data_IF_421320704350
#
_entry.id   IF_421320704350
#
_cell.length_a   1.000
_cell.length_b   1.000
_cell.length_c   1.000
_cell.angle_alpha   90.00
_cell.angle_beta   90.00
_cell.angle_gamma   90.00
#
_symmetry.space_group_name_H-M   'P 1'
#
loop_
_entity.id
_entity.type
_entity.pdbx_description
1 polymer ?
#
# COMPACT_ATOMS: atom_id res chain seq x y z
N UNK A 1 0.04 -6.23 78.32
CA UNK A 1 0.17 -5.01 77.38
C UNK A 1 1.10 -4.21 76.99
N UNK A 2 1.43 -4.88 76.21
CA UNK A 2 2.58 -3.84 75.35
C UNK A 2 1.89 -3.65 74.22
N UNK A 3 1.50 -2.25 73.95
CA UNK A 3 1.27 -2.04 72.58
C UNK A 3 2.68 -0.97 72.19
N UNK A 4 2.88 -2.24 71.37
CA UNK A 4 4.32 -1.81 70.28
C UNK A 4 3.75 -0.61 69.60
N UNK A 5 3.87 0.75 70.02
CA UNK A 5 3.55 1.57 68.70
C UNK A 5 5.00 1.89 67.89
N UNK A 6 4.58 1.06 67.10
CA UNK A 6 5.11 0.81 65.80
C UNK A 6 4.76 2.10 65.45
N UNK A 7 5.37 2.84 65.47
CA UNK A 7 4.99 4.42 64.51
C UNK A 7 6.02 4.01 63.11
N UNK A 8 5.16 3.37 62.84
CA UNK A 8 5.43 2.92 60.60
C UNK A 8 5.36 4.70 60.31
N UNK A 9 6.38 5.61 60.73
CA UNK A 9 6.70 6.51 59.94
C UNK A 9 6.84 6.04 58.19
N UNK A 10 5.98 5.81 57.63
CA UNK A 10 5.36 5.67 56.29
C UNK A 10 6.30 6.78 55.36
N UNK A 11 7.73 7.04 55.35
CA UNK A 11 7.92 7.86 54.51
C UNK A 11 7.93 7.15 52.81
N UNK A 12 6.68 7.66 52.35
CA UNK A 12 6.47 7.41 51.41
C UNK A 12 7.42 8.19 50.41
N UNK A 13 8.28 7.62 50.24
CA UNK A 13 9.26 8.25 49.18
C UNK A 13 8.67 7.84 47.88
N UNK A 14 7.34 8.89 48.08
CA UNK A 14 7.12 9.23 46.12
C UNK A 14 8.11 9.32 45.34
N UNK A 15 8.87 8.42 45.41
CA UNK A 15 9.32 8.71 43.76
C UNK A 15 8.41 8.52 42.36
N UNK A 16 8.44 9.69 42.44
CA UNK A 16 7.64 9.86 41.18
C UNK A 16 8.35 9.51 40.24
N UNK A 17 8.24 8.61 39.86
CA UNK A 17 8.59 7.86 38.39
C UNK A 17 8.28 8.69 37.63
N UNK A 18 8.88 9.22 37.32
CA UNK A 18 8.61 10.21 36.00
C UNK A 18 8.92 9.87 34.58
N UNK A 19 8.31 8.34 34.47
CA UNK A 19 7.90 7.70 33.36
C UNK A 19 7.54 8.88 32.43
N UNK A 20 8.39 9.58 31.83
CA UNK A 20 8.57 10.52 30.88
C UNK A 20 8.00 9.46 29.85
N UNK A 21 6.91 8.47 29.69
CA UNK A 21 7.11 7.46 28.35
C UNK A 21 7.37 8.45 27.46
N UNK A 22 8.07 8.53 26.78
CA UNK A 22 8.33 9.49 25.42
C UNK A 22 7.72 8.69 24.81
N UNK A 23 6.57 8.17 24.40
CA UNK A 23 5.85 7.45 22.93
C UNK A 23 6.90 8.24 22.04
N UNK A 24 7.73 8.00 21.56
CA UNK A 24 7.76 8.26 20.03
C UNK A 24 7.33 7.29 19.09
N UNK A 25 6.15 7.48 19.29
CA UNK A 25 4.79 6.86 18.11
C UNK A 25 4.58 6.89 16.51
N UNK A 26 6.12 8.03 16.49
CA UNK A 26 5.48 8.67 15.12
C UNK A 26 6.07 8.34 14.51
N UNK A 27 6.74 6.62 14.38
CA UNK A 27 7.39 6.66 13.04
C UNK A 27 6.66 5.48 12.48
N UNK A 28 5.67 5.16 12.25
CA UNK A 28 4.67 4.28 11.68
C UNK A 28 3.91 5.00 10.88
N UNK A 29 3.88 5.70 11.00
CA UNK A 29 3.38 6.64 9.70
C UNK A 29 3.67 6.59 8.29
N UNK A 30 5.13 7.56 8.65
CA UNK A 30 5.80 7.72 7.74
C UNK A 30 6.14 6.79 6.63
N UNK A 31 5.75 5.41 6.91
CA UNK A 31 6.46 4.38 6.15
C UNK A 31 4.84 3.84 5.04
N UNK A 32 3.97 4.13 5.15
CA UNK A 32 2.53 3.89 4.83
C UNK A 32 2.17 4.98 3.64
N UNK A 33 2.82 6.41 4.08
CA UNK A 33 3.18 7.29 3.03
C UNK A 33 3.86 7.44 2.00
N UNK A 34 5.40 6.35 2.03
CA UNK A 34 6.50 6.78 1.52
C UNK A 34 5.97 5.87 0.50
N UNK A 35 5.29 4.21 0.94
CA UNK A 35 4.87 3.21 -0.03
C UNK A 35 3.77 3.71 -0.75
N UNK A 36 3.00 4.59 -0.44
CA UNK A 36 2.05 5.08 -1.38
C UNK A 36 2.32 5.81 -2.61
N UNK A 37 3.40 6.56 -2.14
CA UNK A 37 3.70 7.67 -2.83
C UNK A 37 4.97 7.11 -3.92
N UNK A 38 5.89 6.08 -3.70
CA UNK A 38 6.26 5.53 -4.36
C UNK A 38 5.16 4.47 -5.56
N UNK A 39 4.35 3.73 -5.29
CA UNK A 39 3.52 3.33 -6.10
C UNK A 39 2.98 4.54 -6.89
N UNK A 40 2.42 5.63 -6.35
CA UNK A 40 2.10 6.46 -7.47
C UNK A 40 3.23 6.97 -8.46
N UNK A 41 4.27 7.69 -8.18
CA UNK A 41 5.29 7.29 -8.93
C UNK A 41 5.78 6.42 -10.36
N UNK A 42 5.21 5.47 -9.43
CA UNK A 42 5.33 4.14 -11.29
C UNK A 42 4.21 3.77 -11.67
N UNK A 43 2.79 4.37 -11.30
CA UNK A 43 1.67 3.97 -12.43
C UNK A 43 2.36 4.44 -13.44
N UNK A 44 1.82 2.98 -14.72
CA UNK A 44 1.40 3.64 -16.21
C UNK A 44 0.40 3.99 -16.21
N UNK A 45 0.09 4.83 -17.60
CA UNK A 45 -1.41 5.06 -17.65
C UNK A 45 -1.83 4.84 -18.87
N UNK A 46 -3.19 3.89 -19.06
CA UNK A 46 -4.07 3.37 -20.13
C UNK A 46 -4.92 3.31 -20.39
N UNK A 47 -5.80 2.95 -21.41
CA UNK A 47 -7.19 3.05 -22.16
C UNK A 47 -7.44 1.35 -21.76
N UNK A 48 -8.50 0.90 -21.28
CA UNK A 48 -8.81 -0.78 -21.47
C UNK A 48 -9.07 -0.97 -22.73
N UNK A 49 -8.57 -1.90 -23.73
CA UNK A 49 -9.40 -1.99 -24.88
C UNK A 49 -10.52 -3.17 -24.73
N UNK A 50 -9.73 -4.43 -24.21
CA UNK A 50 -10.80 -5.66 -24.10
C UNK A 50 -10.50 -6.21 -22.74
N UNK A 51 -11.27 -7.03 -22.47
CA UNK A 51 -11.65 -7.37 -21.19
C UNK A 51 -11.72 -8.85 -20.94
N UNK A 52 -10.85 -10.11 -20.90
CA UNK A 52 -10.88 -11.17 -21.09
C UNK A 52 -11.03 -11.97 -19.22
N UNK A 53 -12.26 -11.96 -18.73
CA UNK A 53 -12.96 -12.57 -16.99
C UNK A 53 -11.82 -14.14 -17.40
N UNK A 54 -12.67 -15.00 -18.49
CA UNK A 54 -12.12 -16.10 -18.34
C UNK A 54 -10.58 -16.67 -18.16
N UNK A 55 -9.67 -16.04 -19.17
CA UNK A 55 -8.25 -16.06 -18.34
C UNK A 55 -7.67 -15.01 -17.57
N UNK A 56 -8.31 -14.41 -17.08
CA UNK A 56 -7.84 -13.50 -15.76
C UNK A 56 -7.35 -12.03 -16.51
N UNK A 57 -7.20 -11.54 -18.00
CA UNK A 57 -6.53 -10.92 -18.75
C UNK A 57 -7.02 -9.89 -19.02
N UNK A 58 -6.53 -8.51 -19.42
CA UNK A 58 -6.74 -7.03 -20.39
C UNK A 58 -6.01 -7.31 -20.84
N UNK A 59 -6.61 -6.29 -22.00
CA UNK A 59 -5.26 -5.80 -23.09
C UNK A 59 -6.09 -4.20 -22.79
N UNK A 60 -5.01 -3.54 -22.83
CA UNK A 60 -4.54 -2.38 -22.28
C UNK A 60 -3.85 -2.03 -23.61
N UNK A 61 -4.36 -0.38 -23.69
CA UNK A 61 -3.35 0.04 -25.04
C UNK A 61 -2.19 1.62 -23.78
N UNK A 62 -1.11 1.20 -23.42
CA UNK A 62 -0.26 1.95 -22.61
C UNK A 62 0.28 2.90 -23.07
N UNK A 63 0.19 4.40 -22.61
CA UNK A 63 1.42 5.14 -22.46
C UNK A 63 2.53 4.66 -22.10
N UNK A 64 4.34 5.11 -22.49
CA UNK A 64 5.33 5.04 -22.59
C UNK A 64 5.73 4.55 -20.67
N UNK A 65 6.33 2.97 -20.60
CA UNK A 65 6.33 2.81 -18.95
C UNK A 65 7.88 2.36 -19.03
N UNK A 66 8.36 3.74 -18.13
CA UNK A 66 10.10 3.76 -18.71
C UNK A 66 10.38 2.79 -17.19
N UNK A 67 10.12 2.49 -15.95
CA UNK A 67 9.82 1.57 -15.23
C UNK A 67 10.46 -0.27 -15.81
N UNK A 68 10.15 0.11 -17.24
CA UNK A 68 9.94 -1.45 -17.68
C UNK A 68 10.69 -1.08 -19.18
N UNK A 69 11.06 0.14 -19.30
CA UNK A 69 11.81 0.59 -20.55
C UNK A 69 10.56 -0.20 -22.05
N UNK A 70 9.71 0.66 -21.57
CA UNK A 70 8.31 0.07 -22.33
C UNK A 70 7.62 1.24 -22.88
N UNK A 71 7.79 1.26 -24.44
CA UNK A 71 7.17 2.63 -25.10
C UNK A 71 5.81 2.07 -25.04
N UNK A 72 5.12 3.26 -25.71
CA UNK A 72 3.42 3.61 -25.41
C UNK A 72 3.44 2.36 -26.75
N UNK A 73 2.55 1.21 -26.35
CA UNK A 73 1.67 0.13 -26.77
C UNK A 73 0.47 -0.84 -26.62
N UNK A 74 -0.21 -1.49 -26.97
CA UNK A 74 -1.29 -2.53 -26.84
C UNK A 74 -0.89 -3.80 -26.63
N UNK A 75 -1.18 -3.81 -25.30
CA UNK A 75 -0.40 -5.25 -24.89
C UNK A 75 -1.55 -6.32 -23.53
N UNK A 76 -1.30 -7.38 -23.55
CA UNK A 76 -2.18 -8.06 -22.81
C UNK A 76 -1.43 -7.93 -21.12
N UNK A 77 -1.93 -8.18 -20.87
CA UNK A 77 -1.23 -7.81 -19.11
C UNK A 77 -2.59 -9.27 -18.11
N UNK A 78 -2.04 -10.08 -17.62
CA UNK A 78 -2.13 -10.64 -16.00
C UNK A 78 -2.88 -9.35 -15.13
N UNK A 79 -4.40 -10.57 -14.74
CA UNK A 79 -4.51 -9.60 -13.30
C UNK A 79 -4.66 -10.43 -12.42
N UNK A 80 -4.02 -9.65 -11.03
CA UNK A 80 -3.77 -10.46 -9.96
C UNK A 80 -5.23 -10.27 -9.07
N UNK A 81 -5.60 -9.48 -8.89
CA UNK A 81 -7.09 -9.46 -8.45
C UNK A 81 -7.85 -9.12 -9.52
N UNK A 82 -8.96 -10.25 -9.40
CA UNK A 82 -10.42 -10.53 -10.03
C UNK A 82 -11.06 -9.26 -10.39
N UNK A 83 -10.94 -8.81 -9.08
CA UNK A 83 -11.83 -7.97 -8.43
C UNK A 83 -11.82 -6.73 -10.02
N UNK A 84 -10.89 -6.30 -10.46
CA UNK A 84 -10.68 -5.27 -11.72
C UNK A 84 -11.07 -5.91 -12.74
N UNK A 85 -11.30 -7.11 -12.62
CA UNK A 85 -12.39 -7.30 -14.42
C UNK A 85 -13.83 -6.94 -14.46
N UNK A 86 -14.23 -6.66 -13.18
CA UNK A 86 -15.81 -6.57 -13.04
C UNK A 86 -15.52 -5.19 -12.32
N UNK A 87 -14.70 -4.47 -11.97
CA UNK A 87 -15.19 -3.17 -11.32
C UNK A 87 -14.54 -2.56 -12.84
N UNK A 88 -13.74 -2.66 -13.56
CA UNK A 88 -13.51 -1.64 -15.21
C UNK A 88 -14.16 -2.30 -16.38
N UNK A 89 -14.38 -1.30 -17.28
CA UNK A 89 -14.76 -1.47 -18.33
C UNK A 89 -13.75 -1.64 -19.66
N UNK A 90 -14.05 -2.19 -20.81
CA UNK A 90 -13.23 -2.08 -21.63
C UNK A 90 -13.80 -0.14 -22.16
N UNK A 91 -12.74 0.77 -23.02
CA UNK A 91 -12.92 1.85 -22.84
C UNK A 91 -12.38 3.35 -21.45
N UNK A 92 -12.89 2.52 -20.53
CA UNK A 92 -11.68 2.93 -19.41
C UNK A 92 -10.75 3.48 -19.37
N UNK A 93 -10.30 4.69 -18.72
CA UNK A 93 -9.07 5.32 -18.63
C UNK A 93 -8.50 4.69 -17.02
N UNK A 94 -7.20 4.13 -17.26
CA UNK A 94 -6.84 3.90 -15.80
C UNK A 94 -5.47 4.27 -15.90
N UNK A 95 -5.41 4.32 -14.51
CA UNK A 95 -3.80 4.31 -13.76
C UNK A 95 -3.68 3.21 -13.22
N UNK A 96 -2.73 2.14 -13.17
CA UNK A 96 -1.90 0.82 -13.20
C UNK A 96 -0.50 0.69 -12.67
N UNK A 97 -0.25 -0.64 -12.10
CA UNK A 97 1.33 -0.61 -11.77
C UNK A 97 1.25 -1.80 -12.11
N UNK A 98 2.37 -2.16 -13.02
CA UNK A 98 2.83 -3.58 -13.04
C UNK A 98 4.19 -4.05 -12.78
N UNK A 99 4.00 -5.23 -12.47
CA UNK A 99 4.89 -6.20 -12.23
C UNK A 99 5.19 -7.25 -13.16
N UNK A 100 6.78 -7.92 -13.56
CA UNK A 100 7.06 -9.14 -13.73
C UNK A 100 7.11 -9.67 -12.94
N UNK A 101 6.62 -10.63 -13.05
CA UNK A 101 6.14 -12.12 -12.20
C UNK A 101 6.51 -13.20 -12.69
N UNK A 102 7.34 -14.05 -12.61
CA UNK A 102 7.80 -15.46 -13.55
C UNK A 102 7.63 -15.26 -15.39
N UNK A 103 8.43 -13.83 -15.68
CA UNK A 103 8.29 -13.51 -17.15
C UNK A 103 7.10 -13.22 -17.82
N UNK A 104 5.82 -12.94 -16.63
CA UNK A 104 4.66 -12.69 -17.39
C UNK A 104 4.60 -10.99 -16.80
N UNK A 105 3.55 -9.99 -17.33
CA UNK A 105 3.48 -8.83 -16.48
C UNK A 105 1.92 -8.84 -15.87
N UNK A 106 2.24 -8.86 -14.98
CA UNK A 106 1.03 -8.57 -13.96
C UNK A 106 0.68 -7.32 -13.24
N UNK A 107 -0.79 -6.84 -13.22
CA UNK A 107 -1.12 -5.99 -13.01
C UNK A 107 -1.52 -6.13 -11.32
N UNK A 108 -0.62 -5.49 -10.50
CA UNK A 108 -1.21 -5.45 -9.41
C UNK A 108 -2.19 -4.75 -8.05
N UNK A 109 -1.84 -3.54 -9.00
CA UNK A 109 -3.00 -2.40 -8.19
C UNK A 109 -3.93 -1.34 -9.93
N UNK A 110 -4.66 -1.15 -9.48
CA UNK A 110 -5.54 -0.25 -11.28
C UNK A 110 -6.33 0.89 -10.47
N UNK A 111 -6.51 2.07 -10.54
CA UNK A 111 -7.40 3.10 -10.52
C UNK A 111 -8.21 3.55 -12.01
N UNK A 112 -8.91 4.50 -11.72
CA UNK A 112 -9.74 5.13 -13.09
C UNK A 112 -8.29 6.25 -12.56
N UNK A 113 -8.04 6.87 -14.05
CA UNK A 113 -7.69 7.83 -14.59
C UNK A 113 -8.60 9.50 -14.52
N UNK A 114 -8.07 9.81 -13.47
CA UNK A 114 -9.38 11.70 -13.35
C UNK A 114 -8.36 12.46 -13.97
#
# INVERSE_FOLDING_TARGET
MKLSKHLFAFLLVSSAAWFKTVYAQDKHQSSADAVSAVSASHMAEGEIKKINRDSKKMTIKHGDIKSLDMPGMTMVFQIRDTSFLETFKAGDKVKFVIEKLDGAFVVTSMQLAN
#
